data_IF_960903975044
#
_entry.id   IF_960903975044
#
_cell.length_a   1.000
_cell.length_b   1.000
_cell.length_c   1.000
_cell.angle_alpha   90.00
_cell.angle_beta   90.00
_cell.angle_gamma   90.00
#
_symmetry.space_group_name_H-M   'P 1'
#
loop_
_entity.id
_entity.type
_entity.pdbx_description
1 polymer ?
#
# COMPACT_ATOMS: atom_id res chain seq x y z
N UNK A 1 25.40 -3.96 6.95
CA UNK A 1 24.95 -3.88 5.18
C UNK A 1 23.71 -3.09 5.25
N UNK A 2 23.89 -2.37 4.76
CA UNK A 2 22.61 -1.39 4.01
C UNK A 2 22.13 -1.77 2.73
N UNK A 3 21.57 -3.07 2.94
CA UNK A 3 20.67 -3.68 1.71
C UNK A 3 19.59 -2.37 1.34
N UNK A 4 19.83 -1.85 0.55
CA UNK A 4 18.95 -1.17 -0.24
C UNK A 4 17.73 -1.94 -0.60
N UNK A 5 16.67 -1.94 0.58
CA UNK A 5 15.23 -2.36 0.29
C UNK A 5 14.69 -1.48 -0.45
N UNK A 6 14.54 -1.80 -1.90
CA UNK A 6 14.14 -0.55 -2.78
C UNK A 6 12.59 -0.16 -2.63
N UNK A 7 11.72 -1.02 -1.92
CA UNK A 7 10.66 -1.14 -1.63
C UNK A 7 10.21 -1.52 -0.35
N UNK A 8 9.15 -0.78 -0.05
CA UNK A 8 8.97 -0.89 1.53
C UNK A 8 8.29 -2.30 2.51
N UNK A 9 8.46 -2.51 3.43
CA UNK A 9 7.77 -3.69 3.95
C UNK A 9 6.60 -3.63 3.48
N UNK A 10 5.69 -4.83 3.74
CA UNK A 10 4.39 -4.89 3.85
C UNK A 10 3.65 -4.85 5.25
N UNK A 11 2.71 -3.66 5.76
CA UNK A 11 2.13 -3.94 7.09
C UNK A 11 1.19 -5.13 7.69
N UNK A 12 1.48 -5.85 7.00
CA UNK A 12 0.46 -7.21 7.35
C UNK A 12 1.17 -8.17 7.30
N UNK A 13 2.48 -8.55 6.73
CA UNK A 13 2.90 -9.64 6.65
C UNK A 13 4.69 -9.42 6.55
N UNK A 14 5.38 -10.41 6.64
CA UNK A 14 6.87 -10.25 6.18
C UNK A 14 6.92 -10.12 5.00
N UNK A 15 6.18 -10.03 3.71
CA UNK A 15 6.30 -9.84 3.06
C UNK A 15 7.07 -8.37 2.13
N UNK A 16 7.44 -8.33 0.85
CA UNK A 16 7.85 -6.80 0.48
C UNK A 16 7.04 -5.88 -0.32
N UNK A 17 6.22 -4.55 -0.30
CA UNK A 17 4.65 -4.20 -1.00
C UNK A 17 5.67 -4.00 -2.30
N UNK A 18 5.08 -3.68 -3.55
CA UNK A 18 5.91 -3.56 -5.24
C UNK A 18 4.89 -2.53 -5.70
N UNK A 19 5.46 -1.69 -6.31
CA UNK A 19 4.94 -0.26 -6.86
C UNK A 19 3.67 -1.19 -8.52
N UNK A 20 2.77 -1.41 -8.26
CA UNK A 20 1.96 -1.12 -9.18
C UNK A 20 0.79 -0.71 -9.83
N UNK A 21 0.83 -0.56 -11.48
CA UNK A 21 0.05 0.70 -12.35
C UNK A 21 -1.12 0.41 -11.96
N UNK A 22 -1.97 1.32 -11.33
CA UNK A 22 -3.36 1.08 -11.88
C UNK A 22 -3.92 1.83 -13.08
N UNK A 23 -4.34 1.11 -14.07
CA UNK A 23 -4.78 1.80 -15.73
C UNK A 23 -6.46 2.37 -15.68
N UNK A 24 -7.01 2.27 -14.27
CA UNK A 24 -8.46 2.97 -14.37
C UNK A 24 -8.36 4.54 -13.61
N UNK A 25 -6.97 4.43 -12.58
CA UNK A 25 -7.59 6.05 -12.42
C UNK A 25 -6.17 6.29 -13.12
N UNK A 26 -5.16 5.60 -13.34
CA UNK A 26 -3.71 6.20 -13.73
C UNK A 26 -2.30 6.50 -12.71
N UNK A 27 -2.52 5.86 -11.50
CA UNK A 27 -2.06 6.45 -10.60
C UNK A 27 -0.89 5.21 -10.03
N UNK A 28 0.03 4.69 -9.42
CA UNK A 28 1.08 4.04 -8.77
C UNK A 28 0.17 3.26 -7.39
N UNK A 29 0.00 2.47 -7.06
CA UNK A 29 -0.04 2.49 -6.04
C UNK A 29 0.63 0.80 -5.34
N UNK A 30 1.01 0.48 -4.17
CA UNK A 30 1.68 -0.53 -3.81
C UNK A 30 0.56 -1.74 -3.38
N UNK A 31 1.09 -2.68 -3.79
CA UNK A 31 0.52 -4.11 -3.00
C UNK A 31 1.48 -4.91 -2.88
N UNK A 32 1.33 -6.15 -1.70
CA UNK A 32 1.44 -7.23 -1.43
C UNK A 32 1.04 -8.72 -2.67
N UNK A 33 2.47 -9.30 -2.54
CA UNK A 33 2.01 -10.09 -3.48
C UNK A 33 1.64 -11.42 -2.14
N UNK A 34 2.47 -11.39 -1.18
CA UNK A 34 2.54 -12.70 -0.44
C UNK A 34 1.01 -12.26 0.80
N UNK A 35 0.35 -11.45 1.08
CA UNK A 35 -1.22 -11.24 1.39
C UNK A 35 -1.99 -10.68 0.76
N UNK A 36 -1.57 -10.28 -0.32
CA UNK A 36 -2.86 -9.25 -0.84
C UNK A 36 -3.31 -8.06 -0.58
N UNK A 37 -2.42 -7.37 -0.04
CA UNK A 37 -2.08 -5.81 1.18
C UNK A 37 -2.46 -5.19 -0.75
N UNK A 38 -2.95 -3.54 -0.28
CA UNK A 38 -3.50 -3.13 -1.29
C UNK A 38 -3.84 -1.71 -0.79
N UNK A 39 -2.59 -0.79 -1.33
CA UNK A 39 -2.47 0.98 0.04
C UNK A 39 -3.45 1.38 -0.45
N UNK A 40 -4.29 1.19 -1.40
CA UNK A 40 -5.42 2.05 -2.23
C UNK A 40 -6.60 1.82 -0.95
N UNK A 41 -6.40 0.70 -0.26
CA UNK A 41 -7.75 0.58 0.91
C UNK A 41 -7.73 1.05 1.59
N UNK A 42 -5.99 1.93 2.42
CA UNK A 42 -5.80 2.63 3.35
C UNK A 42 -6.43 3.69 3.66
N UNK A 43 -6.41 4.46 2.23
CA UNK A 43 -6.80 6.10 2.03
C UNK A 43 -8.52 6.05 1.86
N UNK A 44 -9.33 4.66 1.78
CA UNK A 44 -10.55 4.73 1.96
C UNK A 44 -10.91 4.77 3.65
N UNK A 45 -10.10 4.39 4.17
CA UNK A 45 -10.43 4.16 6.10
C UNK A 45 -9.90 5.56 6.78
N UNK A 46 -9.06 6.26 6.43
CA UNK A 46 -8.99 7.22 6.40
C UNK A 46 -9.83 8.40 6.42
N UNK A 47 -10.63 8.65 5.17
CA UNK A 47 -11.78 9.08 4.96
C UNK A 47 -13.34 9.49 5.35
N UNK A 48 -12.90 8.39 6.38
CA UNK A 48 -14.28 7.87 7.40
C UNK A 48 -14.16 8.26 8.82
N UNK A 49 -12.90 8.90 9.07
CA UNK A 49 -13.28 9.16 10.80
C UNK A 49 -12.87 10.56 11.12
N UNK A 50 -13.27 11.52 10.14
CA UNK A 50 -13.58 13.10 10.63
C UNK A 50 -14.70 13.23 10.02
N UNK A 51 -16.04 12.94 10.89
CA UNK A 51 -17.24 13.19 11.54
C UNK A 51 -16.31 13.62 12.70
N UNK A 52 -16.09 15.44 12.54
CA UNK A 52 -15.97 16.32 13.86
C UNK A 52 -17.31 16.33 14.63
N UNK A 53 -17.38 16.21 15.72
CA UNK A 53 -18.51 17.22 16.83
C UNK A 53 -17.62 18.55 17.27
#
# INVERSE_FOLDING_TARGET
MMTSKAYPDCPECEGINYPTFDHETGKFYLKCHSCGYDSRKEVLTHTSDEVQP
#
